data_IF_982488394170
#
_entry.id   IF_982488394170
#
_cell.length_a   1.000
_cell.length_b   1.000
_cell.length_c   1.000
_cell.angle_alpha   90.00
_cell.angle_beta   90.00
_cell.angle_gamma   90.00
#
_symmetry.space_group_name_H-M   'P 1'
#
loop_
_entity.id
_entity.type
_entity.pdbx_description
1 polymer ?
#
# COMPACT_ATOMS: atom_id res chain seq x y z
N UNK A 1 0.91 2.39 0.46
CA UNK A 1 -0.08 2.44 -0.60
C UNK A 1 0.46 0.48 -0.80
N UNK A 2 -0.67 0.17 -0.85
CA UNK A 2 -0.65 -0.97 -0.97
C UNK A 2 -1.70 -1.61 -2.12
N UNK A 3 -1.42 -2.06 -3.46
CA UNK A 3 -2.81 -2.29 -4.25
C UNK A 3 -2.45 -3.46 -4.70
N UNK A 4 -3.55 -4.06 -5.10
CA UNK A 4 -3.67 -6.17 -4.96
C UNK A 4 -4.89 -5.83 -6.09
N UNK A 5 -4.28 -6.72 -7.35
CA UNK A 5 -5.63 -7.03 -8.52
C UNK A 5 -5.32 -8.71 -8.32
N UNK A 6 -6.92 -8.88 -7.97
CA UNK A 6 -6.95 -10.45 -7.79
C UNK A 6 -8.15 -10.97 -8.30
N UNK A 7 -9.01 -11.34 -9.06
CA UNK A 7 -9.66 -12.22 -9.60
C UNK A 7 -10.81 -11.32 -10.17
N UNK A 8 -10.21 -10.21 -11.04
CA UNK A 8 -10.82 -8.92 -11.82
C UNK A 8 -11.26 -7.88 -10.71
N UNK A 9 -10.94 -7.72 -9.73
CA UNK A 9 -11.37 -6.93 -8.62
C UNK A 9 -9.82 -6.08 -8.37
N UNK A 10 -9.92 -5.14 -8.00
CA UNK A 10 -8.82 -4.30 -7.65
C UNK A 10 -8.51 -3.57 -6.26
N UNK A 11 -8.07 -3.92 -5.50
CA UNK A 11 -8.11 -3.56 -4.02
C UNK A 11 -6.56 -3.10 -3.69
N UNK A 12 -7.60 -1.49 -3.10
CA UNK A 12 -6.30 -0.19 -3.29
C UNK A 12 -6.02 0.47 -2.02
N UNK A 13 -5.40 0.00 -1.05
CA UNK A 13 -4.88 0.69 0.20
C UNK A 13 -4.09 1.44 0.27
N UNK A 14 -4.67 2.64 0.54
CA UNK A 14 -4.18 4.10 0.26
C UNK A 14 -5.41 5.20 1.58
N UNK A 15 -4.41 6.23 2.09
CA UNK A 15 -4.59 6.77 3.10
C UNK A 15 -5.71 7.78 2.76
N UNK A 16 -5.93 7.91 1.15
CA UNK A 16 -7.57 8.99 0.79
C UNK A 16 -8.66 8.02 0.52
N UNK A 17 -8.47 6.75 0.98
CA UNK A 17 -10.05 5.83 0.80
C UNK A 17 -9.91 5.12 2.07
N UNK A 18 -9.36 5.19 2.86
CA UNK A 18 -9.37 4.49 4.10
C UNK A 18 -7.82 5.01 5.19
N UNK A 19 -7.57 3.74 5.34
CA UNK A 19 -6.19 3.98 6.54
C UNK A 19 -4.96 3.11 6.45
N UNK A 20 -3.85 3.54 6.25
CA UNK A 20 -2.75 2.84 6.07
C UNK A 20 -1.60 2.91 7.10
N UNK A 21 -1.05 1.63 7.33
CA UNK A 21 -0.04 1.76 8.52
C UNK A 21 1.16 1.19 7.58
N UNK A 22 2.44 2.20 8.26
CA UNK A 22 3.94 1.24 7.72
C UNK A 22 4.13 1.34 9.13
N UNK A 23 5.46 0.13 9.54
CA UNK A 23 6.43 0.01 10.02
C UNK A 23 8.06 -0.55 8.96
N UNK A 24 8.70 0.29 8.98
CA UNK A 24 9.61 0.24 8.37
C UNK A 24 10.75 0.58 8.81
N UNK A 25 11.75 -0.99 8.77
CA UNK A 25 13.12 -1.03 9.46
C UNK A 25 13.98 -0.01 8.68
N UNK A 26 15.38 0.04 9.46
CA UNK A 26 16.26 1.22 8.49
C UNK A 26 16.90 0.07 7.68
N UNK A 27 16.92 -0.98 7.27
CA UNK A 27 17.22 -2.33 6.47
C UNK A 27 16.10 -3.70 7.02
N UNK A 28 15.62 -4.18 5.84
CA UNK A 28 15.38 -5.84 5.99
C UNK A 28 13.89 -6.35 6.49
N UNK A 29 13.20 -5.18 7.01
CA UNK A 29 11.87 -5.44 7.16
C UNK A 29 11.01 -4.27 6.93
N UNK A 30 9.64 -4.37 6.10
CA UNK A 30 8.81 -3.90 5.85
C UNK A 30 7.23 -4.48 6.03
N UNK A 31 6.51 -3.57 6.88
CA UNK A 31 5.42 -4.10 7.67
C UNK A 31 4.17 -3.08 7.08
N UNK A 32 3.11 -3.61 6.25
CA UNK A 32 2.18 -2.49 6.14
C UNK A 32 0.64 -3.63 6.37
N UNK A 33 0.21 -2.30 6.58
CA UNK A 33 -1.73 -2.57 7.32
C UNK A 33 -2.34 -1.72 6.42
N UNK A 34 -3.54 -1.93 5.81
CA UNK A 34 -4.31 -0.80 5.34
C UNK A 34 -5.56 -1.86 4.86
N UNK A 35 -6.65 -0.39 5.46
CA UNK A 35 -8.01 -1.12 5.02
C UNK A 35 -8.82 0.17 3.71
N UNK A 36 -9.37 -0.49 2.98
CA UNK A 36 -10.07 0.14 2.44
C UNK A 36 -11.42 -0.27 1.85
N UNK A 37 -11.91 0.37 0.49
CA UNK A 37 -13.34 -0.17 -0.25
C UNK A 37 -12.94 -0.55 -1.24
N UNK A 38 -13.05 -1.59 -2.02
CA UNK A 38 -13.28 -2.25 -3.32
C UNK A 38 -14.63 -2.07 -4.08
N UNK A 39 -14.88 -2.87 -5.14
CA UNK A 39 -16.58 -2.87 -5.53
C UNK A 39 -16.87 -3.97 -4.98
N UNK A 40 -15.91 -4.97 -3.83
CA UNK A 40 -16.97 -5.85 -3.67
C UNK A 40 -17.16 -5.49 -2.02
N UNK A 41 -16.81 -4.16 -1.68
CA UNK A 41 -16.95 -3.72 -0.04
C UNK A 41 -15.98 -3.22 0.85
N UNK A 42 -15.78 -3.50 1.91
CA UNK A 42 -14.69 -3.25 2.51
C UNK A 42 -14.06 -4.50 2.62
N UNK A 43 -12.20 -3.93 2.78
CA UNK A 43 -11.43 -4.98 3.17
C UNK A 43 -10.19 -4.36 4.17
N UNK A 44 -9.21 -5.38 4.13
CA UNK A 44 -8.15 -5.10 4.81
C UNK A 44 -7.22 -5.98 4.31
N UNK A 45 -5.45 -5.43 3.93
CA UNK A 45 -4.54 -5.78 2.86
C UNK A 45 -3.58 -5.99 4.71
N UNK A 46 -2.88 -6.99 4.71
CA UNK A 46 -1.25 -7.48 5.17
C UNK A 46 -0.17 -7.54 3.88
N UNK A 47 0.49 -6.70 4.22
CA UNK A 47 1.69 -6.56 3.19
C UNK A 47 2.97 -7.02 4.20
N UNK A 48 4.36 -7.99 3.91
CA UNK A 48 5.03 -7.82 5.01
C UNK A 48 6.32 -8.40 3.90
N UNK A 49 7.24 -7.59 3.59
CA UNK A 49 8.30 -8.01 2.99
C UNK A 49 9.72 -7.61 4.06
N UNK A 50 10.57 -8.57 3.71
CA UNK A 50 11.97 -8.67 4.74
C UNK A 50 12.93 -9.65 3.79
N UNK A 51 14.06 -9.37 4.27
CA UNK A 51 15.66 -9.86 4.27
C UNK A 51 16.43 -10.14 5.05
N UNK A 52 17.34 -11.25 5.29
CA UNK A 52 18.19 -10.97 6.16
C UNK A 52 19.43 -10.39 6.07
N UNK A 53 18.93 -8.89 6.74
CA UNK A 53 20.48 -8.02 6.16
C UNK A 53 21.99 -8.61 6.41
N UNK A 54 22.07 -9.55 6.59
CA UNK A 54 23.67 -9.86 6.89
C UNK A 54 23.94 -10.28 5.60
N UNK A 55 23.05 -11.27 5.16
CA UNK A 55 23.12 -12.14 3.87
C UNK A 55 22.93 -10.93 2.32
N UNK A 56 21.89 -10.61 2.72
CA UNK A 56 21.47 -9.32 1.92
C UNK A 56 21.16 -8.16 2.18
N UNK A 57 22.67 -7.56 2.51
CA UNK A 57 22.72 -6.15 2.64
C UNK A 57 22.37 -5.23 1.81
N UNK A 58 21.78 -5.26 0.19
CA UNK A 58 21.25 -4.24 -0.09
C UNK A 58 21.97 -3.71 -1.54
N UNK A 59 21.80 -3.28 -2.45
CA UNK A 59 22.50 -2.27 -3.32
C UNK A 59 22.49 -1.27 -3.50
N UNK A 60 23.41 -0.51 -2.66
CA UNK A 60 23.36 1.08 -2.99
C UNK A 60 23.11 1.98 -3.98
N UNK A 61 22.13 2.32 -4.42
CA UNK A 61 22.63 3.17 -5.88
C UNK A 61 21.91 4.37 -6.04
N UNK A 62 22.40 5.48 -7.08
CA UNK A 62 22.34 6.80 -6.66
C UNK A 62 20.84 6.96 -7.53
N UNK A 63 20.26 8.39 -6.32
CA UNK A 63 18.73 8.64 -6.61
C UNK A 63 18.98 10.04 -6.98
N UNK A 64 18.01 10.64 -7.58
CA UNK A 64 18.12 12.07 -7.95
C UNK A 64 17.69 13.01 -6.63
N UNK A 65 18.15 13.75 -5.99
CA UNK A 65 17.85 14.66 -5.30
C UNK A 65 17.55 16.21 -5.53
N UNK A 66 16.82 16.69 -4.83
CA UNK A 66 16.77 18.00 -5.54
C UNK A 66 18.20 19.17 -5.63
N UNK A 67 18.86 18.90 -4.77
CA UNK A 67 20.17 19.87 -4.49
C UNK A 67 21.23 19.45 -4.97
N UNK A 68 21.63 17.82 -5.23
CA UNK A 68 22.85 17.38 -5.09
C UNK A 68 22.47 16.64 -6.69
N UNK A 69 22.09 16.40 -7.34
CA UNK A 69 21.15 15.45 -8.37
C UNK A 69 21.52 14.14 -8.16
N UNK A 70 22.13 13.51 -9.04
CA UNK A 70 22.36 11.55 -8.95
C UNK A 70 23.23 11.35 -7.89
N UNK A 71 23.18 11.07 -6.45
CA UNK A 71 23.67 10.91 -5.12
C UNK A 71 23.35 9.04 -4.49
N UNK A 72 24.20 8.84 -4.11
CA UNK A 72 24.19 7.35 -2.90
C UNK A 72 22.90 8.15 -1.57
N UNK A 73 21.37 7.29 -2.74
CA UNK A 73 20.33 7.91 -1.45
C UNK A 73 19.63 6.75 -1.35
N UNK A 74 19.52 5.74 -1.81
CA UNK A 74 18.54 4.68 -2.03
C UNK A 74 19.23 3.28 -2.05
N UNK A 75 18.78 2.15 -1.35
CA UNK A 75 19.46 0.87 -0.79
C UNK A 75 18.06 0.06 -1.26
N UNK A 76 18.80 -0.83 -2.30
CA UNK A 76 17.50 -2.00 -2.93
C UNK A 76 17.75 -3.48 -2.75
N UNK A 77 16.86 -4.13 -2.98
CA UNK A 77 17.35 -5.61 -2.85
C UNK A 77 15.90 -6.66 -4.06
N UNK A 78 16.36 -7.01 -4.89
CA UNK A 78 15.36 -8.30 -5.77
C UNK A 78 15.24 -9.58 -4.91
N UNK A 79 15.72 -10.22 -3.55
CA UNK A 79 15.84 -11.02 -3.13
C UNK A 79 15.06 -11.27 -1.64
N UNK A 80 13.63 -9.91 -1.56
CA UNK A 80 12.72 -9.84 -0.60
C UNK A 80 12.32 -11.02 -0.61
N UNK A 81 12.27 -11.86 0.55
CA UNK A 81 10.47 -12.11 0.77
C UNK A 81 9.13 -11.63 1.06
N UNK A 82 8.41 -11.51 0.34
CA UNK A 82 7.51 -10.91 0.26
C UNK A 82 6.26 -11.68 0.78
N UNK A 83 5.07 -11.26 1.63
CA UNK A 83 3.93 -12.18 2.28
C UNK A 83 2.95 -11.33 1.98
N UNK A 84 1.45 -11.65 1.31
CA UNK A 84 0.33 -10.92 1.08
C UNK A 84 -0.72 -11.52 1.41
N UNK A 85 -1.54 -11.53 2.38
CA UNK A 85 -3.01 -11.70 3.00
C UNK A 85 -3.83 -10.19 2.90
N UNK A 86 -5.06 -10.89 2.17
CA UNK A 86 -6.29 -9.92 1.85
C UNK A 86 -7.69 -10.47 2.34
N UNK A 87 -8.35 -9.63 3.16
CA UNK A 87 -9.61 -10.33 3.54
C UNK A 87 -10.56 -9.25 3.66
N UNK A 88 -12.13 -9.90 3.00
CA UNK A 88 -12.79 -9.06 3.25
C UNK A 88 -13.26 -9.00 4.34
N UNK A 89 -13.95 -7.66 4.80
CA UNK A 89 -14.42 -6.95 6.34
C UNK A 89 -16.07 -7.62 6.18
N UNK A 90 -16.44 -7.42 7.47
CA UNK A 90 -17.89 -6.97 7.82
C UNK A 90 -18.58 -6.43 8.83
N UNK A 91 -19.58 -5.98 8.85
CA UNK A 91 -19.72 -4.93 10.16
C UNK A 91 -20.40 -5.47 10.97
N UNK A 92 -20.12 -6.10 12.15
CA UNK A 92 -20.32 -6.94 13.45
C UNK A 92 -21.25 -5.39 14.05
N UNK A 93 -22.03 -4.73 14.08
CA UNK A 93 -22.42 -3.69 15.38
C UNK A 93 -21.50 -2.72 15.92
N UNK A 94 -20.40 -3.06 15.94
CA UNK A 94 -19.41 -1.77 16.24
C UNK A 94 -18.26 -1.76 15.98
N UNK A 95 -17.45 -3.21 14.97
CA UNK A 95 -16.57 -2.76 14.22
C UNK A 95 -16.26 -3.74 13.03
N UNK A 96 -15.59 -3.03 12.08
CA UNK A 96 -15.16 -4.35 11.28
C UNK A 96 -14.49 -5.66 11.82
N UNK A 97 -14.83 -6.55 11.18
CA UNK A 97 -14.40 -8.36 11.10
C UNK A 97 -13.52 -8.50 10.09
N UNK A 98 -12.40 -9.39 9.87
CA UNK A 98 -12.03 -10.57 8.79
C UNK A 98 -12.89 -11.21 9.14
N UNK A 99 -13.80 -11.54 7.72
CA UNK A 99 -14.18 -12.61 6.99
C UNK A 99 -13.16 -13.75 7.05
N UNK A 100 -14.03 -14.77 8.16
CA UNK A 100 -13.09 -16.23 7.27
C UNK A 100 -13.68 -16.86 6.14
N UNK A 101 -12.71 -17.51 5.54
CA UNK A 101 -11.10 -17.81 5.30
C UNK A 101 -10.50 -16.13 4.30
N UNK A 102 -9.24 -15.88 4.72
CA UNK A 102 -9.34 -14.85 3.54
C UNK A 102 -9.36 -14.80 2.29
N UNK A 103 -9.82 -13.97 1.57
CA UNK A 103 -9.70 -13.70 0.02
C UNK A 103 -7.94 -14.44 -0.65
N UNK A 104 -6.88 -13.77 0.06
CA UNK A 104 -5.97 -14.57 -0.35
C UNK A 104 -4.77 -14.95 0.85
N UNK A 105 -4.50 -16.13 1.23
CA UNK A 105 -3.97 -16.54 2.51
C UNK A 105 -2.74 -16.70 1.97
N UNK A 106 -1.56 -15.26 2.73
CA UNK A 106 -0.22 -16.06 2.90
C UNK A 106 0.14 -16.24 1.76
N UNK A 107 0.11 -15.67 0.39
CA UNK A 107 0.51 -15.38 -0.48
C UNK A 107 1.89 -14.78 -0.84
N UNK A 108 2.90 -15.96 -0.63
CA UNK A 108 4.33 -15.52 -0.55
C UNK A 108 5.42 -15.88 -2.33
N UNK A 109 5.92 -15.05 -2.27
CA UNK A 109 7.11 -14.69 -3.27
C UNK A 109 8.63 -14.46 -2.48
N UNK A 110 9.62 -15.24 -2.97
CA UNK A 110 11.34 -15.05 -2.81
C UNK A 110 11.87 -13.40 -3.48
N UNK A 111 11.38 -13.22 -4.68
CA UNK A 111 11.87 -12.30 -5.06
C UNK A 111 10.99 -10.78 -5.34
N UNK A 112 11.16 -10.53 -4.15
CA UNK A 112 10.55 -8.89 -4.05
C UNK A 112 11.38 -8.17 -4.23
N UNK A 113 11.08 -7.44 -5.06
CA UNK A 113 11.97 -5.77 -4.71
C UNK A 113 11.63 -4.74 -3.48
N UNK A 114 12.42 -4.31 -3.01
CA UNK A 114 12.62 -3.75 -1.14
C UNK A 114 13.39 -2.85 -1.38
N UNK A 115 12.83 -1.85 -1.12
CA UNK A 115 13.64 -0.19 -1.58
C UNK A 115 13.40 0.33 0.07
N UNK A 116 14.61 1.03 0.46
CA UNK A 116 14.58 1.98 1.10
C UNK A 116 15.10 3.52 0.76
N UNK A 117 15.04 4.84 0.44
CA UNK A 117 15.01 6.01 -0.14
C UNK A 117 15.10 6.77 1.35
N UNK A 118 15.14 7.72 1.15
CA UNK A 118 15.62 9.22 1.93
C UNK A 118 16.87 9.15 2.83
N UNK A 119 18.22 8.85 2.12
CA UNK A 119 19.32 8.43 2.98
C UNK A 119 19.41 9.73 4.04
N UNK A 120 19.96 8.92 4.92
CA UNK A 120 20.68 7.80 5.48
C UNK A 120 20.20 6.82 6.21
N UNK A 121 18.99 6.87 6.21
CA UNK A 121 18.20 5.45 6.61
C UNK A 121 18.85 5.30 8.41
N UNK A 122 18.85 6.37 9.14
CA UNK A 122 19.17 5.76 10.25
C UNK A 122 18.43 5.34 11.32
N UNK A 123 17.02 5.69 10.73
CA UNK A 123 15.80 5.44 11.96
C UNK A 123 14.85 4.58 11.49
N UNK A 124 14.41 3.41 12.06
CA UNK A 124 13.05 3.03 11.55
C UNK A 124 12.02 3.93 11.82
N UNK A 125 11.32 3.79 10.57
CA UNK A 125 9.96 4.54 10.85
C UNK A 125 8.58 4.21 11.05
N UNK A 126 7.57 4.43 11.97
CA UNK A 126 6.36 4.20 11.98
C UNK A 126 5.50 5.68 11.59
N UNK A 127 4.15 4.81 10.68
CA UNK A 127 3.59 6.22 10.26
C UNK A 127 2.03 5.31 9.79
N UNK A 128 1.07 6.09 10.85
CA UNK A 128 -0.51 5.68 9.96
C UNK A 128 -0.96 7.14 9.27
N UNK A 129 -1.50 6.79 8.32
CA UNK A 129 -2.14 7.54 7.14
C UNK A 129 -3.08 7.66 7.07
N UNK A 130 -4.23 8.57 7.71
CA UNK A 130 -5.61 8.41 7.17
C UNK A 130 -6.11 9.79 6.55
N UNK A 131 -6.59 10.12 5.70
CA UNK A 131 -6.87 11.30 5.25
C UNK A 131 -8.17 12.40 6.26
N UNK A 132 -8.28 13.10 6.59
CA UNK A 132 -9.14 13.85 7.51
C UNK A 132 -10.38 14.45 6.95
N UNK A 133 -11.48 14.28 7.11
CA UNK A 133 -12.60 15.15 6.84
C UNK A 133 -12.17 16.86 6.79
N UNK A 134 -12.31 17.79 6.03
CA UNK A 134 -12.93 17.72 4.65
C UNK A 134 -12.42 17.76 3.95
N UNK A 135 -10.90 17.11 3.28
CA UNK A 135 -10.22 16.97 2.34
C UNK A 135 -10.34 15.73 1.81
N UNK A 136 -10.62 14.64 2.33
CA UNK A 136 -11.22 13.59 1.55
C UNK A 136 -12.61 13.99 0.54
N UNK A 137 -13.79 14.80 1.24
CA UNK A 137 -14.49 15.36 -0.12
C UNK A 137 -13.86 15.85 -0.78
N UNK A 138 -13.20 16.77 -0.78
CA UNK A 138 -12.22 17.48 -2.29
C UNK A 138 -11.45 16.74 -2.85
N UNK A 139 -10.33 16.13 -3.00
CA UNK A 139 -9.82 15.17 -3.07
C UNK A 139 -10.81 14.37 -4.32
N UNK A 140 -11.90 13.96 -4.08
CA UNK A 140 -12.71 13.12 -5.08
C UNK A 140 -13.44 13.88 -5.40
N UNK A 141 -13.78 15.34 -6.04
CA UNK A 141 -14.57 15.77 -6.58
C UNK A 141 -14.55 15.31 -8.19
N UNK A 142 -13.23 15.71 -8.64
CA UNK A 142 -12.75 15.79 -10.08
C UNK A 142 -13.30 14.22 -10.74
N UNK A 143 -12.98 13.01 -9.80
CA UNK A 143 -13.73 11.76 -10.20
C UNK A 143 -14.98 11.74 -10.20
N UNK A 144 -15.82 12.58 -9.11
CA UNK A 144 -17.39 12.31 -9.43
C UNK A 144 -17.72 13.04 -10.29
N UNK A 145 -17.29 13.97 -10.46
CA UNK A 145 -17.68 15.01 -11.61
C UNK A 145 -17.56 14.31 -13.15
N UNK A 146 -16.29 13.54 -13.29
CA UNK A 146 -16.38 12.51 -14.51
C UNK A 146 -17.23 11.45 -14.56
N UNK A 147 -17.80 10.95 -13.25
CA UNK A 147 -18.21 9.28 -13.52
C UNK A 147 -20.08 10.27 -13.59
N UNK A 148 -20.17 11.01 -12.91
CA UNK A 148 -21.49 11.35 -13.25
C UNK A 148 -21.50 12.37 -14.89
N UNK A 149 -20.98 12.90 -16.15
CA UNK A 149 -20.86 13.00 -16.87
C UNK A 149 -20.62 11.82 -17.80
N UNK A 150 -20.15 10.85 -17.26
CA UNK A 150 -20.07 9.31 -17.98
C UNK A 150 -21.38 8.62 -18.06
N UNK A 151 -22.66 9.17 -16.49
CA UNK A 151 -23.52 8.34 -16.54
C UNK A 151 -24.63 9.37 -17.36
N UNK A 152 -24.83 11.00 -17.45
CA UNK A 152 -25.41 11.60 -18.00
C UNK A 152 -25.29 11.66 -19.63
N UNK A 153 -24.23 11.13 -20.13
CA UNK A 153 -23.94 11.04 -21.66
C UNK A 153 -24.03 9.83 -22.75
N UNK A 154 -23.93 8.60 -21.45
CA UNK A 154 -24.57 7.36 -22.08
C UNK A 154 -25.84 7.05 -22.14
N UNK A 155 -26.78 7.79 -21.70
CA UNK A 155 -28.21 7.81 -22.11
C UNK A 155 -28.91 8.49 -23.23
N UNK A 156 -28.22 8.73 -24.54
CA UNK A 156 -28.30 9.94 -25.18
C UNK A 156 -27.81 8.57 -26.68
N UNK A 157 -28.24 7.61 -26.73
CA UNK A 157 -28.39 6.71 -28.26
C UNK A 157 -29.47 6.03 -27.96
#
# INVERSE_FOLDING_TARGET
MVSVHYNGTFYEAVPWNGESEWDVSTWGSWKFRGRGRSKNGPFEVEFNCHCDPEHVPGLVFRAPTPDEGMVYFCRDTFEAHAELSLWQLEWNGGNYARIQPPIIDRAYSRQGGAEIGGGPWWNAWKRQSRMKQPLKGLVQIPSRIQRLRRILFQTSY
#
